data_IF_584623795558
#
_entry.id   IF_584623795558
#
_cell.length_a   1.000
_cell.length_b   1.000
_cell.length_c   1.000
_cell.angle_alpha   90.00
_cell.angle_beta   90.00
_cell.angle_gamma   90.00
#
_symmetry.space_group_name_H-M   'P 1'
#
loop_
_entity.id
_entity.type
_entity.pdbx_description
1 polymer ?
#
# COMPACT_ATOMS: atom_id res chain seq x y z
N UNK A 1 1.73 23.68 -17.27
CA UNK A 1 1.45 25.19 -17.73
C UNK A 1 1.96 25.74 -16.61
N UNK A 2 2.79 26.83 -17.03
CA UNK A 2 3.80 27.56 -16.54
C UNK A 2 3.42 28.75 -15.65
N UNK A 3 3.64 29.05 -14.82
CA UNK A 3 3.87 30.64 -14.26
C UNK A 3 4.65 30.76 -12.94
N UNK A 4 6.29 30.68 -13.21
CA UNK A 4 7.10 31.51 -12.77
C UNK A 4 6.95 33.29 -12.69
N UNK A 5 6.72 33.32 -11.20
CA UNK A 5 7.02 34.44 -11.15
C UNK A 5 8.37 35.48 -11.01
N UNK A 6 8.80 36.30 -11.17
CA UNK A 6 10.03 36.84 -11.18
C UNK A 6 10.31 37.28 -10.05
N UNK A 7 11.73 37.01 -9.58
CA UNK A 7 12.39 37.41 -8.41
C UNK A 7 13.01 38.48 -8.29
N UNK A 8 12.82 39.23 -7.41
CA UNK A 8 12.64 40.67 -6.85
C UNK A 8 14.51 40.43 -6.05
N UNK A 9 15.37 40.93 -7.02
CA UNK A 9 16.76 41.17 -6.13
C UNK A 9 16.71 42.59 -5.14
N UNK A 10 17.03 41.94 -4.15
CA UNK A 10 16.95 43.75 -3.34
C UNK A 10 18.46 44.17 -3.52
N UNK A 11 18.66 45.64 -3.74
CA UNK A 11 20.00 46.49 -3.68
C UNK A 11 21.09 45.92 -3.44
N UNK A 12 21.74 45.85 -4.16
CA UNK A 12 23.55 46.00 -3.84
C UNK A 12 23.73 47.83 -3.67
N UNK A 13 23.69 48.09 -1.96
CA UNK A 13 24.07 49.55 -1.58
C UNK A 13 25.70 49.89 -2.17
N UNK A 14 25.62 50.63 -3.03
CA UNK A 14 27.38 51.03 -3.47
C UNK A 14 28.00 51.18 -1.96
N UNK A 15 29.25 51.39 -1.65
CA UNK A 15 30.14 51.21 -0.66
C UNK A 15 30.12 52.83 -0.96
N UNK A 16 29.86 53.51 0.63
CA UNK A 16 30.15 55.04 1.00
C UNK A 16 31.68 55.75 0.28
N UNK A 17 31.54 56.43 -0.72
CA UNK A 17 32.74 57.39 -0.97
C UNK A 17 33.37 57.61 0.17
N UNK A 18 34.73 57.76 0.23
CA UNK A 18 35.68 58.30 1.06
C UNK A 18 35.46 59.42 0.96
N UNK A 19 35.38 59.78 2.34
CA UNK A 19 35.28 61.43 2.86
C UNK A 19 36.80 61.27 3.17
N UNK A 20 37.80 61.97 2.01
CA UNK A 20 38.62 62.58 2.25
C UNK A 20 39.02 63.68 3.18
N UNK A 21 38.74 63.35 4.54
CA UNK A 21 39.38 64.65 5.33
C UNK A 21 40.87 65.17 5.22
N UNK A 22 40.59 66.18 4.12
CA UNK A 22 41.71 66.99 3.94
C UNK A 22 42.05 67.94 5.29
N UNK A 23 43.11 67.20 6.09
CA UNK A 23 44.01 67.65 6.90
C UNK A 23 44.29 69.75 6.70
N UNK A 24 43.38 70.32 6.64
CA UNK A 24 43.52 71.78 6.40
C UNK A 24 44.54 71.92 7.48
N UNK A 25 45.88 72.07 7.14
CA UNK A 25 46.84 72.58 8.01
C UNK A 25 46.80 73.95 8.83
N UNK A 26 46.54 74.47 10.12
CA UNK A 26 46.07 75.81 9.77
C UNK A 26 46.96 76.41 9.95
N UNK A 27 47.49 77.72 8.90
CA UNK A 27 48.74 78.42 8.59
C UNK A 27 49.23 78.55 9.70
N UNK A 28 50.47 78.65 10.01
CA UNK A 28 51.15 79.53 10.85
C UNK A 28 51.18 81.02 10.73
N UNK A 29 50.17 81.66 11.75
CA UNK A 29 49.87 82.78 11.80
C UNK A 29 51.58 83.64 12.26
N UNK A 30 52.09 84.05 11.01
CA UNK A 30 53.33 84.91 11.49
C UNK A 30 52.80 86.42 12.62
N UNK A 31 52.58 85.99 13.84
CA UNK A 31 52.55 87.31 14.88
C UNK A 31 53.98 87.96 14.59
N UNK A 32 54.04 89.15 14.62
CA UNK A 32 55.38 89.99 15.28
C UNK A 32 56.62 89.60 16.33
N UNK A 33 57.58 89.27 15.58
CA UNK A 33 58.71 88.47 16.83
C UNK A 33 58.65 90.45 17.05
N UNK A 34 58.90 90.43 18.60
CA UNK A 34 59.83 91.03 19.57
C UNK A 34 61.12 90.32 19.44
N UNK A 35 62.25 90.60 19.67
CA UNK A 35 63.53 89.81 19.67
C UNK A 35 63.48 89.24 20.84
N UNK A 36 62.92 88.08 20.75
CA UNK A 36 63.11 86.92 21.74
C UNK A 36 64.84 86.75 21.97
N UNK A 37 64.74 86.82 23.54
CA UNK A 37 66.68 86.45 23.53
C UNK A 37 66.82 84.84 23.21
N UNK A 38 67.57 84.37 22.64
CA UNK A 38 68.04 83.13 21.99
C UNK A 38 67.44 81.91 23.01
N UNK A 39 67.77 82.21 24.39
CA UNK A 39 67.14 81.34 25.34
C UNK A 39 65.90 81.47 25.62
N UNK A 40 65.05 82.54 25.35
CA UNK A 40 63.89 82.60 25.50
C UNK A 40 63.23 81.60 24.00
N UNK A 41 63.31 81.61 23.13
CA UNK A 41 63.23 80.99 22.03
C UNK A 41 63.52 79.55 22.21
N UNK A 42 64.14 79.43 22.61
CA UNK A 42 65.01 77.79 23.25
C UNK A 42 63.74 76.98 24.15
N UNK A 43 63.38 77.87 24.88
CA UNK A 43 62.48 77.47 26.32
C UNK A 43 61.45 77.34 25.51
N UNK A 44 60.79 78.03 24.51
CA UNK A 44 59.33 77.23 23.84
C UNK A 44 59.62 76.62 22.94
N UNK A 45 60.70 76.24 22.51
CA UNK A 45 61.41 75.06 21.84
C UNK A 45 61.10 73.72 22.16
N UNK A 46 61.54 73.78 23.53
CA UNK A 46 61.64 72.86 24.39
C UNK A 46 60.11 72.31 24.90
N UNK A 47 59.19 73.17 25.64
CA UNK A 47 58.00 73.50 26.09
C UNK A 47 57.29 72.57 24.84
N UNK A 48 57.15 73.55 23.34
CA UNK A 48 56.53 72.72 22.60
C UNK A 48 57.39 71.13 22.03
N UNK A 49 58.11 70.82 22.06
CA UNK A 49 58.41 69.56 22.08
C UNK A 49 58.19 68.62 22.94
N UNK A 50 58.00 69.02 24.51
CA UNK A 50 57.20 68.07 25.26
C UNK A 50 55.93 67.87 25.04
N UNK A 51 55.55 68.99 24.99
CA UNK A 51 54.00 69.27 24.46
C UNK A 51 53.40 68.08 22.98
N UNK A 52 54.52 68.37 21.93
CA UNK A 52 54.67 67.28 21.14
C UNK A 52 54.42 66.09 21.46
N UNK A 53 55.60 65.69 22.48
CA UNK A 53 55.65 64.33 22.97
C UNK A 53 54.50 63.29 23.99
N UNK A 54 53.87 64.82 24.66
CA UNK A 54 52.57 64.30 25.42
C UNK A 54 51.55 64.14 24.58
N UNK A 55 51.57 64.46 23.47
CA UNK A 55 50.43 64.10 22.58
C UNK A 55 50.85 63.04 21.71
N UNK A 56 51.38 62.57 21.13
CA UNK A 56 52.30 61.61 20.54
C UNK A 56 52.03 60.26 21.46
N UNK A 57 52.56 60.42 22.36
CA UNK A 57 52.26 59.53 23.87
C UNK A 57 50.05 58.64 24.47
N UNK A 58 49.83 60.06 24.29
CA UNK A 58 48.25 60.26 24.05
C UNK A 58 47.56 59.37 22.91
N UNK A 59 47.95 60.01 21.46
CA UNK A 59 47.70 59.55 20.72
C UNK A 59 47.85 57.78 20.68
N UNK A 60 49.38 57.40 20.50
CA UNK A 60 49.55 55.89 21.05
C UNK A 60 48.74 55.33 22.02
N UNK A 61 48.66 55.79 22.88
CA UNK A 61 47.76 54.82 24.23
C UNK A 61 46.22 55.02 23.34
N UNK A 62 46.24 55.81 22.76
CA UNK A 62 44.31 55.84 22.35
C UNK A 62 44.51 54.49 21.25
N UNK A 63 45.05 55.05 19.93
CA UNK A 63 45.17 53.72 19.13
C UNK A 63 45.42 52.35 19.67
N UNK A 64 46.18 51.93 20.50
CA UNK A 64 46.22 50.85 21.36
C UNK A 64 45.27 50.18 21.69
N UNK A 65 44.20 51.36 22.65
CA UNK A 65 43.36 51.02 23.15
C UNK A 65 41.96 50.58 21.80
N UNK A 66 41.73 51.46 20.77
CA UNK A 66 41.48 50.75 19.84
C UNK A 66 41.24 49.76 19.08
N UNK A 67 42.86 49.47 19.12
CA UNK A 67 43.16 48.39 18.62
C UNK A 67 42.43 47.05 19.36
N UNK A 68 42.79 47.24 20.35
CA UNK A 68 42.63 45.99 21.19
C UNK A 68 40.96 45.70 21.13
N UNK A 69 40.18 46.87 21.29
CA UNK A 69 38.56 46.99 21.13
C UNK A 69 38.71 46.28 19.83
N UNK A 70 38.96 46.00 18.88
CA UNK A 70 38.77 45.69 17.38
C UNK A 70 39.04 44.50 17.57
N UNK A 71 40.59 44.25 18.38
CA UNK A 71 40.85 42.52 18.52
C UNK A 71 39.73 41.69 18.95
N UNK A 72 39.17 42.23 20.09
CA UNK A 72 38.12 41.72 20.81
C UNK A 72 36.56 41.48 20.41
N UNK A 73 36.38 42.66 19.17
CA UNK A 73 35.54 42.32 18.53
C UNK A 73 35.92 41.57 17.27
N UNK A 74 36.86 41.56 16.83
CA UNK A 74 36.82 40.13 15.99
C UNK A 74 36.51 38.72 16.34
N UNK A 75 37.31 38.67 17.52
CA UNK A 75 37.17 37.44 18.04
C UNK A 75 35.61 36.71 18.54
N UNK A 76 34.98 37.68 18.82
CA UNK A 76 33.56 37.68 19.17
C UNK A 76 32.66 37.19 18.25
N UNK A 77 33.10 38.03 16.88
CA UNK A 77 32.40 37.72 15.77
C UNK A 77 32.62 36.36 15.56
N UNK A 78 33.96 36.17 15.51
CA UNK A 78 34.41 34.79 14.78
C UNK A 78 33.86 33.37 15.92
N UNK A 79 33.83 33.71 17.19
CA UNK A 79 33.18 32.80 17.59
C UNK A 79 31.29 32.72 17.51
N UNK A 80 30.72 33.38 17.53
CA UNK A 80 29.45 33.65 16.90
C UNK A 80 29.15 32.79 15.75
N UNK A 81 30.35 33.10 14.36
CA UNK A 81 29.73 32.64 13.33
C UNK A 81 30.44 31.46 13.39
N UNK A 82 31.34 30.56 14.32
CA UNK A 82 32.15 29.24 14.47
C UNK A 82 30.42 28.60 15.44
N UNK A 83 30.20 28.92 16.02
CA UNK A 83 28.96 28.22 16.64
C UNK A 83 27.46 28.58 15.85
N UNK A 84 27.36 29.39 15.19
CA UNK A 84 26.42 29.34 14.14
C UNK A 84 26.68 28.30 12.80
N UNK A 85 27.77 28.11 12.72
CA UNK A 85 28.17 26.90 11.74
C UNK A 85 27.96 25.89 12.03
N UNK A 86 28.16 25.25 13.21
CA UNK A 86 27.95 24.31 14.57
C UNK A 86 26.56 23.42 14.11
N UNK A 87 25.95 25.02 14.54
CA UNK A 87 24.29 24.44 14.72
C UNK A 87 24.04 24.35 13.22
N UNK A 88 24.19 24.63 12.12
CA UNK A 88 23.63 24.41 10.92
C UNK A 88 23.82 23.01 10.46
N UNK A 89 25.06 22.95 11.23
CA UNK A 89 25.48 20.96 10.57
C UNK A 89 24.80 20.43 11.67
N UNK A 90 24.61 20.45 12.89
CA UNK A 90 23.81 19.77 13.43
C UNK A 90 22.54 19.96 13.10
N UNK A 91 21.67 20.80 12.93
CA UNK A 91 20.24 21.03 11.68
C UNK A 91 20.65 19.62 10.28
N UNK A 92 21.76 19.89 9.52
CA UNK A 92 21.75 19.62 8.41
C UNK A 92 21.83 17.65 8.29
N UNK A 93 22.74 17.39 9.16
CA UNK A 93 22.42 16.06 10.39
C UNK A 93 21.38 15.48 10.45
N UNK A 94 20.60 16.31 11.36
CA UNK A 94 19.31 15.81 11.78
C UNK A 94 18.40 15.68 10.44
N UNK A 95 18.38 16.65 9.67
CA UNK A 95 17.23 16.71 8.06
C UNK A 95 18.11 15.48 7.26
N UNK A 96 19.04 15.20 7.30
CA UNK A 96 19.51 14.09 6.82
C UNK A 96 18.50 12.50 7.34
N UNK A 97 19.15 12.43 8.49
CA UNK A 97 18.67 11.87 9.89
C UNK A 97 17.15 11.17 9.41
N UNK A 98 16.43 12.63 9.65
CA UNK A 98 14.72 12.40 9.15
C UNK A 98 14.34 12.01 7.79
N UNK A 99 15.57 13.01 6.63
CA UNK A 99 14.45 11.83 5.56
C UNK A 99 15.13 10.82 4.83
N UNK A 100 16.28 9.97 5.83
CA UNK A 100 16.42 8.83 5.63
C UNK A 100 15.30 8.28 6.32
N UNK A 101 14.91 8.33 7.66
CA UNK A 101 13.96 7.77 8.10
C UNK A 101 12.57 7.62 7.36
N UNK A 102 11.97 8.76 7.21
CA UNK A 102 10.94 9.05 6.19
C UNK A 102 11.01 8.09 5.03
N UNK A 103 11.98 7.72 4.18
CA UNK A 103 12.44 6.98 3.00
C UNK A 103 12.31 5.78 3.14
N UNK A 104 12.96 5.07 4.42
CA UNK A 104 12.50 4.04 5.01
C UNK A 104 11.42 3.44 5.22
N UNK A 105 10.32 4.18 5.99
CA UNK A 105 8.89 4.36 6.30
C UNK A 105 8.40 4.06 5.26
N UNK A 106 8.27 5.08 4.57
CA UNK A 106 7.69 5.24 3.08
C UNK A 106 8.08 3.61 2.05
N UNK A 107 9.28 3.09 2.31
CA UNK A 107 9.14 1.55 1.53
C UNK A 107 8.66 0.93 2.29
N UNK A 108 8.58 0.71 3.66
CA UNK A 108 7.97 -0.02 4.54
C UNK A 108 6.47 -0.48 4.34
N UNK A 109 5.93 1.26 3.94
CA UNK A 109 4.04 1.45 3.73
C UNK A 109 4.05 0.62 2.42
N UNK A 110 4.83 0.92 1.31
CA UNK A 110 4.74 0.22 -0.55
C UNK A 110 4.81 -1.18 -0.17
N UNK A 111 5.60 -1.98 0.85
CA UNK A 111 5.46 -3.61 0.88
C UNK A 111 4.63 -3.70 1.17
N UNK A 112 3.77 -3.27 2.95
CA UNK A 112 3.05 -3.53 2.89
C UNK A 112 1.11 -3.65 2.43
N UNK A 113 1.42 -1.92 1.55
CA UNK A 113 0.41 -1.97 0.43
C UNK A 113 0.66 -3.39 -0.36
N UNK A 114 1.66 -3.84 -1.46
CA UNK A 114 1.77 -4.67 -2.04
C UNK A 114 1.08 -5.56 -1.44
N UNK A 115 1.53 -6.48 -0.08
CA UNK A 115 1.04 -7.31 0.73
C UNK A 115 -0.28 -7.57 0.70
N UNK A 116 -1.12 -6.39 1.08
CA UNK A 116 -1.99 -6.24 1.16
C UNK A 116 -3.18 -6.34 -0.21
N UNK A 117 -2.49 -5.93 -1.30
CA UNK A 117 -3.13 -6.50 -2.66
C UNK A 117 -3.09 -7.00 -3.02
N UNK A 118 -2.38 -8.27 -2.61
CA UNK A 118 -1.74 -9.94 -2.80
C UNK A 118 -2.84 -10.33 -1.90
N UNK A 119 -2.94 -10.33 -0.58
CA UNK A 119 -3.67 -11.09 -0.09
C UNK A 119 -5.64 -11.05 -0.55
N UNK A 120 -5.52 -9.83 -0.77
CA UNK A 120 -7.54 -9.52 -1.08
C UNK A 120 -7.01 -10.29 -2.70
N UNK A 121 -6.42 -10.03 -3.73
CA UNK A 121 -6.55 -10.73 -5.31
C UNK A 121 -6.92 -12.22 -4.67
N UNK A 122 -5.74 -12.73 -3.88
CA UNK A 122 -5.81 -14.39 -2.97
C UNK A 122 -6.99 -14.95 -2.78
N UNK A 123 -7.69 -13.85 -1.78
CA UNK A 123 -8.98 -13.90 -1.07
C UNK A 123 -9.93 -13.82 -2.02
N UNK A 124 -9.64 -12.86 -3.03
CA UNK A 124 -11.27 -13.01 -3.99
C UNK A 124 -11.08 -14.29 -5.47
N UNK A 125 -9.94 -14.61 -5.06
CA UNK A 125 -9.82 -16.03 -6.22
C UNK A 125 -10.40 -17.11 -5.72
N UNK A 126 -9.87 -17.37 -4.17
CA UNK A 126 -10.44 -18.69 -2.76
C UNK A 126 -12.29 -18.33 -2.65
N UNK A 127 -12.56 -17.16 -2.50
CA UNK A 127 -13.88 -16.85 -2.98
C UNK A 127 -14.57 -17.32 -3.83
N UNK A 128 -14.18 -16.65 -5.26
CA UNK A 128 -14.68 -17.38 -6.72
C UNK A 128 -14.72 -19.19 -6.87
N UNK A 129 -13.85 -19.91 -6.23
CA UNK A 129 -13.29 -21.20 -6.24
C UNK A 129 -14.40 -21.83 -5.50
N UNK A 130 -14.77 -20.82 -4.61
CA UNK A 130 -15.70 -21.86 -3.31
C UNK A 130 -17.07 -21.47 -3.96
N UNK A 131 -17.55 -20.70 -4.46
CA UNK A 131 -19.05 -20.01 -5.26
C UNK A 131 -18.83 -20.82 -6.07
N UNK A 132 -18.42 -21.48 -6.54
CA UNK A 132 -18.10 -22.22 -8.03
C UNK A 132 -18.35 -23.68 -7.56
N UNK A 133 -17.86 -24.23 -6.34
CA UNK A 133 -17.49 -25.43 -5.80
C UNK A 133 -19.10 -25.24 -5.03
N UNK A 134 -19.83 -24.43 -4.47
CA UNK A 134 -21.13 -24.41 -3.78
C UNK A 134 -22.46 -24.53 -5.02
N UNK A 135 -22.18 -23.98 -5.86
CA UNK A 135 -23.25 -23.86 -7.20
C UNK A 135 -23.02 -25.85 -7.83
N UNK A 136 -21.62 -26.20 -7.99
CA UNK A 136 -21.28 -27.53 -8.26
C UNK A 136 -22.26 -28.68 -6.99
N UNK A 137 -22.07 -28.44 -6.15
CA UNK A 137 -22.66 -29.14 -4.70
C UNK A 137 -23.98 -29.46 -4.95
N UNK A 138 -24.79 -28.14 -4.83
CA UNK A 138 -26.16 -27.84 -5.02
C UNK A 138 -26.81 -28.37 -6.28
N UNK A 139 -26.12 -28.62 -7.07
CA UNK A 139 -26.47 -28.96 -8.56
C UNK A 139 -26.63 -30.72 -8.37
N UNK A 140 -25.44 -31.49 -7.96
CA UNK A 140 -25.39 -32.50 -7.86
C UNK A 140 -26.29 -33.16 -6.53
N UNK A 141 -26.75 -32.29 -5.65
CA UNK A 141 -28.05 -32.60 -4.47
C UNK A 141 -29.17 -32.45 -4.91
N UNK A 142 -29.13 -31.28 -6.07
CA UNK A 142 -30.71 -31.17 -6.90
C UNK A 142 -31.42 -32.70 -7.36
N UNK A 143 -30.13 -32.98 -7.90
CA UNK A 143 -29.96 -34.49 -8.96
C UNK A 143 -30.24 -35.43 -7.93
N UNK A 144 -29.45 -35.59 -7.14
CA UNK A 144 -29.73 -36.63 -5.97
C UNK A 144 -31.11 -36.78 -5.58
N UNK A 145 -31.65 -35.23 -5.30
CA UNK A 145 -33.02 -35.35 -4.42
C UNK A 145 -34.03 -35.86 -5.50
N UNK A 146 -33.91 -35.21 -6.87
CA UNK A 146 -34.67 -35.67 -8.09
C UNK A 146 -35.22 -37.62 -7.95
N UNK A 147 -33.47 -37.92 -8.51
CA UNK A 147 -33.24 -39.41 -8.09
C UNK A 147 -34.18 -40.43 -7.10
N UNK A 148 -34.17 -39.25 -5.90
CA UNK A 148 -35.29 -40.22 -4.55
C UNK A 148 -36.80 -40.33 -4.51
N UNK A 149 -37.15 -38.70 -5.17
CA UNK A 149 -38.65 -38.56 -5.63
C UNK A 149 -38.76 -39.59 -6.64
N UNK A 150 -37.86 -40.02 -7.28
CA UNK A 150 -38.55 -40.64 -8.66
C UNK A 150 -38.41 -42.35 -8.45
N UNK A 151 -37.71 -42.58 -7.02
CA UNK A 151 -37.55 -43.93 -6.77
C UNK A 151 -38.95 -44.25 -5.65
N UNK A 152 -39.14 -42.91 -4.88
CA UNK A 152 -39.97 -43.46 -3.98
C UNK A 152 -41.90 -42.94 -4.98
N UNK A 153 -41.57 -42.54 -5.93
CA UNK A 153 -42.70 -42.97 -6.64
C UNK A 153 -43.23 -43.98 -7.37
N UNK A 154 -41.80 -44.63 -7.62
CA UNK A 154 -41.61 -45.86 -8.21
C UNK A 154 -42.54 -46.93 -7.34
N UNK A 155 -41.87 -46.90 -6.32
CA UNK A 155 -41.89 -47.63 -5.05
C UNK A 155 -43.63 -48.03 -4.42
N UNK A 156 -44.20 -46.53 -4.19
CA UNK A 156 -45.23 -46.44 -4.09
C UNK A 156 -46.15 -47.22 -5.30
N UNK A 157 -45.83 -46.80 -6.76
CA UNK A 157 -46.89 -47.72 -7.28
C UNK A 157 -46.29 -49.26 -7.74
N UNK A 158 -45.44 -49.63 -7.30
CA UNK A 158 -45.20 -51.03 -6.84
C UNK A 158 -45.98 -51.60 -5.87
N UNK A 159 -46.28 -50.49 -4.76
CA UNK A 159 -46.79 -51.06 -3.63
C UNK A 159 -48.12 -51.04 -3.82
N UNK A 160 -49.05 -50.09 -4.47
CA UNK A 160 -50.27 -51.07 -4.95
C UNK A 160 -50.78 -51.36 -5.80
N UNK A 161 -49.41 -51.83 -6.85
CA UNK A 161 -49.80 -52.80 -8.04
C UNK A 161 -49.51 -54.29 -6.92
N UNK A 162 -48.57 -54.52 -6.02
CA UNK A 162 -48.76 -55.79 -5.11
C UNK A 162 -50.16 -55.70 -4.40
N UNK A 163 -50.27 -54.57 -3.57
CA UNK A 163 -51.64 -54.71 -3.01
C UNK A 163 -53.00 -55.01 -3.75
N UNK A 164 -53.19 -54.91 -5.33
CA UNK A 164 -54.37 -55.05 -5.89
C UNK A 164 -53.81 -56.69 -6.44
N UNK A 165 -52.71 -56.85 -6.54
CA UNK A 165 -52.36 -58.29 -6.66
C UNK A 165 -52.87 -58.90 -5.45
N UNK A 166 -52.37 -59.32 -5.09
CA UNK A 166 -53.17 -59.51 -3.02
C UNK A 166 -54.81 -59.31 -3.09
N UNK A 167 -55.33 -58.41 -3.19
CA UNK A 167 -56.52 -58.01 -3.48
C UNK A 167 -57.22 -59.00 -4.77
N UNK A 168 -56.88 -59.18 -5.90
CA UNK A 168 -57.60 -60.27 -7.16
C UNK A 168 -57.17 -61.38 -6.28
N UNK A 169 -55.77 -61.92 -5.87
CA UNK A 169 -55.83 -63.09 -5.28
C UNK A 169 -56.97 -63.47 -4.15
N UNK A 170 -57.49 -62.50 -3.26
CA UNK A 170 -58.35 -62.79 -2.05
C UNK A 170 -59.65 -62.95 -2.34
N UNK A 171 -60.05 -62.17 -3.43
CA UNK A 171 -61.17 -61.94 -3.89
C UNK A 171 -61.94 -62.87 -4.28
N UNK A 172 -62.37 -63.80 -3.89
CA UNK A 172 -63.31 -65.04 -4.02
C UNK A 172 -62.80 -66.41 -4.29
N UNK A 173 -62.58 -66.77 -3.73
CA UNK A 173 -62.19 -68.34 -3.96
C UNK A 173 -63.42 -69.28 -4.59
N UNK A 174 -64.86 -68.77 -4.55
CA UNK A 174 -65.84 -69.29 -5.26
C UNK A 174 -66.23 -68.49 -6.97
N UNK A 175 -65.21 -67.80 -7.48
CA UNK A 175 -65.49 -67.25 -8.54
C UNK A 175 -64.05 -68.13 -9.49
N UNK A 176 -63.59 -68.36 -9.26
CA UNK A 176 -62.67 -69.31 -10.06
C UNK A 176 -63.20 -70.90 -9.27
N UNK A 177 -64.10 -70.93 -10.25
CA UNK A 177 -64.90 -71.86 -11.14
C UNK A 177 -63.63 -72.66 -11.43
N UNK A 178 -63.26 -73.86 -11.31
CA UNK A 178 -62.52 -74.89 -11.84
C UNK A 178 -63.45 -74.99 -12.84
N UNK A 179 -63.51 -74.49 -14.31
CA UNK A 179 -64.21 -74.66 -15.30
C UNK A 179 -63.29 -76.25 -15.86
N UNK A 180 -63.86 -77.21 -15.53
CA UNK A 180 -63.88 -78.53 -16.12
C UNK A 180 -64.03 -78.75 -17.79
N UNK A 181 -63.31 -79.22 -18.99
CA UNK A 181 -63.10 -79.19 -19.52
C UNK A 181 -64.94 -79.60 -20.43
N UNK A 182 -65.41 -80.17 -19.62
CA UNK A 182 -67.07 -80.53 -19.76
C UNK A 182 -67.97 -78.79 -19.91
N UNK A 183 -67.24 -77.97 -19.07
CA UNK A 183 -68.12 -76.86 -18.89
C UNK A 183 -67.98 -76.20 -20.02
N UNK A 184 -67.55 -75.65 -21.21
CA UNK A 184 -67.22 -75.39 -22.23
C UNK A 184 -68.28 -76.00 -23.16
N UNK A 185 -69.19 -74.61 -23.82
CA UNK A 185 -70.10 -75.15 -25.36
C UNK A 185 -69.40 -76.35 -25.80
N UNK A 186 -70.36 -76.84 -26.58
CA UNK A 186 -69.83 -77.77 -27.33
C UNK A 186 -68.69 -77.94 -27.89
N UNK A 187 -69.31 -76.58 -29.06
CA UNK A 187 -68.81 -76.37 -30.42
C UNK A 187 -66.83 -76.02 -29.67
N UNK A 188 -66.45 -75.22 -28.42
CA UNK A 188 -65.14 -74.97 -28.00
C UNK A 188 -64.72 -76.17 -27.35
N UNK A 189 -65.60 -77.37 -27.06
CA UNK A 189 -64.94 -78.64 -26.79
C UNK A 189 -64.32 -79.23 -28.11
N UNK A 190 -65.05 -79.35 -29.02
CA UNK A 190 -64.56 -79.81 -30.54
C UNK A 190 -63.15 -79.26 -30.71
N UNK A 191 -63.08 -77.84 -30.95
CA UNK A 191 -62.32 -77.70 -30.93
C UNK A 191 -60.91 -77.70 -30.36
N UNK A 192 -61.26 -77.72 -29.40
CA UNK A 192 -59.99 -78.16 -28.10
C UNK A 192 -60.05 -79.44 -28.53
N UNK A 193 -60.45 -80.31 -28.64
CA UNK A 193 -59.96 -81.85 -28.81
C UNK A 193 -59.59 -82.18 -30.22
N UNK A 194 -60.43 -81.35 -31.07
CA UNK A 194 -59.20 -81.37 -32.55
C UNK A 194 -57.75 -81.06 -32.67
N UNK A 195 -57.71 -79.78 -31.68
CA UNK A 195 -56.47 -79.55 -31.46
C UNK A 195 -55.33 -80.13 -30.77
N UNK A 196 -56.10 -81.05 -29.80
CA UNK A 196 -55.12 -81.89 -28.55
C UNK A 196 -54.98 -82.89 -29.52
N UNK A 197 -55.89 -83.41 -30.44
CA UNK A 197 -55.17 -84.88 -30.95
C UNK A 197 -54.67 -84.75 -32.50
N UNK A 198 -54.76 -83.58 -33.15
CA UNK A 198 -54.15 -83.27 -33.90
C UNK A 198 -52.65 -82.96 -34.00
N UNK A 199 -52.43 -82.44 -32.51
CA UNK A 199 -50.76 -82.73 -31.75
C UNK A 199 -50.41 -84.01 -31.36
N UNK A 200 -51.10 -84.78 -31.03
CA UNK A 200 -50.41 -86.08 -30.91
C UNK A 200 -49.96 -86.73 -31.90
N UNK A 201 -50.68 -86.89 -32.65
CA UNK A 201 -50.19 -87.71 -34.35
C UNK A 201 -48.90 -87.13 -34.96
N UNK A 202 -48.59 -85.83 -34.49
CA UNK A 202 -47.36 -85.61 -35.01
C UNK A 202 -46.21 -85.81 -34.40
N UNK A 203 -46.04 -86.65 -32.66
CA UNK A 203 -45.22 -86.88 -31.80
C UNK A 203 -45.11 -88.07 -31.58
N UNK A 204 -44.57 -88.79 -32.31
CA UNK A 204 -43.90 -90.83 -31.91
C UNK A 204 -43.39 -91.32 -32.94
N UNK A 205 -42.48 -91.88 -32.86
CA UNK A 205 -40.78 -91.19 -32.59
C UNK A 205 -40.10 -92.44 -33.22
N UNK A 206 -38.44 -91.20 -34.00
CA UNK A 206 -37.58 -92.37 -34.48
C UNK A 206 -36.34 -92.40 -33.97
N UNK A 207 -36.95 -93.60 -32.77
CA UNK A 207 -35.18 -93.92 -31.78
C UNK A 207 -33.80 -94.25 -32.96
N UNK A 208 -33.13 -93.47 -32.33
CA UNK A 208 -31.55 -93.92 -32.37
C UNK A 208 -31.04 -93.58 -31.32
N UNK A 209 -30.35 -94.67 -30.68
CA UNK A 209 -29.33 -94.93 -29.84
C UNK A 209 -27.76 -94.34 -30.42
N UNK A 210 -27.24 -93.77 -29.39
CA UNK A 210 -25.57 -93.80 -29.07
C UNK A 210 -24.65 -94.98 -28.59
N UNK A 211 -23.80 -95.26 -29.62
CA UNK A 211 -22.52 -95.77 -29.10
C UNK A 211 -21.13 -94.79 -29.49
#
# INVERSE_FOLDING_TARGET
MTSAAPAKKPYRKAPPEHRELRLEIPGSRLEQEEPLTDAERMKLLQQENEELRRRLASATRRTEALERELEIGQDCLELELGQSREELDKFKDKFRRLQNSYTASQRTNQELEDKLHTLIKKAEMDRKTLDWEIVELTNKLLDAKNTINKLEELNERYRLDCNLAVQLLKCNKSHFRNHKFADLPCELQDMVQKHLHSGQEAASPGRKKKS
#
